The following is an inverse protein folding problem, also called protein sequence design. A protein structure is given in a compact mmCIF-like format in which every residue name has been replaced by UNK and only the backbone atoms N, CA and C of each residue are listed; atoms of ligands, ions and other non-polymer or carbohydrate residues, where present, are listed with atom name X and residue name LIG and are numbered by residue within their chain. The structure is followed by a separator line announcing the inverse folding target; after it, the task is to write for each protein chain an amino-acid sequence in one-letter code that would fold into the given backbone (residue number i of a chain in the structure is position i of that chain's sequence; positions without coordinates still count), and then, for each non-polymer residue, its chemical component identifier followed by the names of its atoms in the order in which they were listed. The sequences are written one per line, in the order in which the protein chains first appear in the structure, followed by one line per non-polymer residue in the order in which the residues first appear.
data_IF_258602832785
#
_entry.id   IF_258602832785
#
_cell.length_a   1.000
_cell.length_b   1.000
_cell.length_c   1.000
_cell.angle_alpha   90.00
_cell.angle_beta   90.00
_cell.angle_gamma   90.00
#
_symmetry.space_group_name_H-M   'P 1'
#
loop_
_entity.id
_entity.type
_entity.pdbx_description
1 polymer ?
#
# COMPACT_ATOMS: atom_id res chain seq x y z
N UNK A 1 -11.45 0.28 4.77
CA UNK A 1 -10.15 0.18 4.34
C UNK A 1 -9.59 -0.25 5.76
N UNK A 2 -8.37 -1.18 5.33
CA UNK A 2 -8.06 -1.63 6.61
C UNK A 2 -6.53 -0.24 7.09
N UNK A 3 -6.39 -0.54 8.30
CA UNK A 3 -5.57 0.37 9.09
C UNK A 3 -4.18 -0.33 8.62
N UNK A 4 -2.88 0.72 8.32
CA UNK A 4 -1.80 0.14 7.33
C UNK A 4 -1.03 0.16 9.09
N UNK A 5 -0.70 -1.19 9.66
CA UNK A 5 0.22 -1.60 10.43
C UNK A 5 1.40 -1.83 10.48
N UNK A 6 2.29 -1.06 10.64
CA UNK A 6 3.74 -1.30 10.57
C UNK A 6 3.84 -3.12 10.45
N UNK A 7 5.00 -3.76 9.91
CA UNK A 7 5.13 -5.22 9.59
C UNK A 7 3.93 -6.26 9.62
N UNK A 8 2.78 -5.38 9.08
CA UNK A 8 1.63 -6.83 9.40
C UNK A 8 1.96 -7.22 7.78
N UNK A 9 1.60 -8.30 7.38
CA UNK A 9 1.73 -9.03 6.19
C UNK A 9 0.35 -9.05 5.67
N UNK A 10 -0.04 -8.78 4.48
CA UNK A 10 -1.56 -8.37 3.71
C UNK A 10 -1.09 -9.19 2.29
N UNK A 11 -1.89 -9.99 2.38
CA UNK A 11 -1.75 -10.98 0.73
C UNK A 11 -2.93 -10.70 -0.51
N UNK A 12 -1.87 -9.87 -1.38
CA UNK A 12 -2.37 -9.44 -2.29
C UNK A 12 -2.60 -10.53 -3.35
N UNK A 13 -1.42 -11.41 -3.42
CA UNK A 13 -1.27 -12.87 -4.24
C UNK A 13 -0.97 -13.82 -3.44
N UNK A 14 -1.76 -15.11 -4.04
CA UNK A 14 -1.61 -16.36 -3.23
C UNK A 14 -0.77 -16.99 -4.04
N UNK A 15 0.42 -17.80 -3.43
CA UNK A 15 1.70 -18.41 -3.76
C UNK A 15 0.42 -19.80 -4.30
N UNK A 16 1.31 -20.76 -5.77
CA UNK A 16 0.54 -21.33 -6.39
C UNK A 16 -0.87 -21.66 -6.97
N UNK A 17 -1.28 -20.16 -6.85
CA UNK A 17 -2.80 -19.63 -7.73
C UNK A 17 -1.92 -18.91 -9.02
N UNK A 18 -2.35 -18.97 -10.23
CA UNK A 18 -2.19 -18.20 -11.47
C UNK A 18 -2.60 -16.75 -11.54
N UNK A 19 -1.60 -16.44 -11.81
CA UNK A 19 -1.77 -14.78 -12.10
C UNK A 19 -2.44 -14.40 -13.36
N UNK A 20 -3.21 -13.83 -13.54
CA UNK A 20 -3.43 -13.43 -15.03
C UNK A 20 -2.89 -12.00 -15.35
N UNK A 21 -1.98 -11.76 -15.70
CA UNK A 21 -1.22 -10.71 -16.45
C UNK A 21 -2.78 -9.35 -16.68
N UNK A 22 -3.85 -9.59 -17.13
CA UNK A 22 -4.33 -8.42 -17.28
C UNK A 22 -5.36 -8.35 -16.12
N UNK A 23 -5.68 -8.87 -14.66
CA UNK A 23 -6.34 -8.89 -13.91
C UNK A 23 -5.80 -7.82 -12.99
N UNK A 24 -6.23 -6.60 -12.26
CA UNK A 24 -6.01 -5.99 -11.65
C UNK A 24 -6.88 -6.49 -9.91
N UNK A 25 -5.42 -6.65 -9.23
CA UNK A 25 -5.59 -6.87 -7.67
C UNK A 25 -5.56 -5.60 -7.08
N UNK A 26 -6.37 -5.05 -5.70
CA UNK A 26 -6.85 -4.19 -5.61
C UNK A 26 -7.22 -4.44 -3.62
N UNK A 27 -6.27 -3.74 -3.20
CA UNK A 27 -6.38 -3.68 -2.06
C UNK A 27 -6.69 -2.02 -0.92
N UNK A 28 -7.15 -2.09 -0.25
CA UNK A 28 -7.76 -1.04 0.50
C UNK A 28 -7.00 -0.76 2.02
N UNK A 29 -6.39 0.80 2.15
CA UNK A 29 -5.46 1.04 3.17
C UNK A 29 -6.21 2.24 3.06
N UNK A 30 -6.25 2.73 4.59
CA UNK A 30 -6.58 4.05 5.89
C UNK A 30 -4.86 4.59 5.55
N UNK A 31 -4.33 5.21 5.28
CA UNK A 31 -3.93 6.63 5.69
C UNK A 31 -4.26 7.23 6.57
N UNK A 32 -3.58 8.01 7.21
CA UNK A 32 -3.74 9.03 8.77
C UNK A 32 -3.07 10.52 8.56
N UNK A 33 -3.20 11.50 9.11
CA UNK A 33 -2.71 12.68 8.76
C UNK A 33 -3.31 13.80 9.97
N UNK A 34 -2.36 14.42 10.32
CA UNK A 34 -2.88 15.08 11.43
C UNK A 34 -3.45 16.75 11.18
N UNK A 35 -3.14 17.19 9.75
CA UNK A 35 -3.48 17.87 9.14
C UNK A 35 -4.51 17.69 7.99
N UNK A 36 -5.75 18.51 7.59
CA UNK A 36 -6.73 18.80 6.88
C UNK A 36 -6.60 18.91 5.47
N UNK A 37 -5.50 19.47 5.53
CA UNK A 37 -5.15 20.21 3.60
C UNK A 37 -3.99 20.20 3.38
N UNK A 38 -3.14 18.78 3.64
CA UNK A 38 -1.88 18.99 3.38
C UNK A 38 -1.64 19.19 1.76
N UNK A 39 0.13 19.92 1.16
CA UNK A 39 -0.31 20.62 0.21
C UNK A 39 0.15 19.59 -1.23
N UNK A 40 0.87 18.26 -0.15
CA UNK A 40 0.86 16.94 -0.90
C UNK A 40 0.83 15.73 -0.21
N UNK A 41 0.25 14.57 -0.72
CA UNK A 41 0.21 13.50 0.24
C UNK A 41 1.15 12.48 -0.20
N UNK A 42 2.61 12.36 0.27
CA UNK A 42 3.66 11.35 0.13
C UNK A 42 2.87 9.63 0.50
N UNK A 43 3.01 8.58 -0.55
CA UNK A 43 2.53 7.22 0.32
C UNK A 43 3.70 6.40 -0.88
N UNK A 44 4.13 5.54 0.41
CA UNK A 44 5.45 4.88 0.20
C UNK A 44 4.79 3.12 0.82
N UNK A 45 4.76 2.21 0.02
CA UNK A 45 4.67 0.58 0.13
C UNK A 45 5.63 0.00 0.06
N UNK A 46 5.99 -1.18 0.81
CA UNK A 46 6.97 -2.05 0.43
C UNK A 46 6.09 -3.10 -0.32
N UNK A 47 6.47 -3.75 -1.23
CA UNK A 47 5.94 -5.03 -1.63
C UNK A 47 7.01 -6.12 -1.49
N UNK A 48 6.83 -7.61 -1.12
CA UNK A 48 7.36 -8.56 -0.67
C UNK A 48 6.93 -9.58 -1.32
N UNK A 49 7.81 -10.59 -1.62
CA UNK A 49 7.30 -11.99 -1.66
C UNK A 49 7.32 -12.87 -0.47
N UNK A 50 6.69 -13.93 -0.12
CA UNK A 50 7.29 -15.09 0.73
C UNK A 50 6.96 -16.46 0.11
N UNK A 51 8.31 -17.13 0.52
CA UNK A 51 8.34 -18.41 0.00
C UNK A 51 8.18 -19.37 0.99
N UNK A 52 8.02 -19.26 2.15
CA UNK A 52 7.62 -20.57 2.83
C UNK A 52 5.76 -21.28 2.48
N UNK A 53 5.75 -22.00 3.24
CA UNK A 53 4.27 -22.99 2.98
C UNK A 53 3.35 -23.05 3.97
N UNK A 54 3.83 -21.68 5.36
CA UNK A 54 2.51 -21.43 6.01
C UNK A 54 2.11 -20.32 5.55
N UNK A 55 1.04 -19.76 6.91
CA UNK A 55 0.12 -18.51 6.18
C UNK A 55 0.92 -17.66 7.47
N UNK A 56 1.88 -16.43 7.24
CA UNK A 56 2.33 -15.55 7.95
C UNK A 56 1.21 -14.25 8.42
N UNK A 57 1.34 -14.23 9.66
CA UNK A 57 0.52 -12.54 9.48
C UNK A 57 1.78 -11.38 9.81
N UNK A 58 2.92 -11.93 10.03
CA UNK A 58 3.98 -10.49 10.33
C UNK A 58 5.12 -10.97 9.33
N UNK A 59 5.77 -9.62 8.59
CA UNK A 59 6.59 -9.56 7.83
C UNK A 59 8.02 -9.16 8.32
N UNK A 60 7.99 -8.56 9.71
CA UNK A 60 8.61 -7.77 10.12
C UNK A 60 8.73 -8.73 11.65
N UNK A 61 9.88 -8.59 12.44
CA UNK A 61 9.70 -7.94 13.84
C UNK A 61 9.61 -6.95 14.92
N UNK A 62 9.67 -7.06 15.75
CA UNK A 62 9.56 -5.83 16.71
C UNK A 62 10.55 -4.83 16.92
N UNK A 63 11.99 -4.84 16.06
CA UNK A 63 12.69 -4.81 16.03
C UNK A 63 13.08 -4.57 14.65
N UNK A 64 11.60 -4.15 13.50
CA UNK A 64 11.89 -4.01 12.03
C UNK A 64 12.72 -4.50 11.51
N UNK A 65 13.04 -5.88 11.82
CA UNK A 65 13.73 -6.77 10.58
C UNK A 65 12.67 -7.86 9.85
N UNK A 66 13.21 -8.26 8.62
CA UNK A 66 12.65 -8.94 8.12
C UNK A 66 12.48 -10.09 8.88
N UNK A 67 11.01 -10.88 8.61
CA UNK A 67 11.22 -11.73 9.26
C UNK A 67 11.95 -13.32 7.88
N UNK A 68 12.42 -14.49 8.13
CA UNK A 68 13.03 -15.25 7.68
C UNK A 68 11.81 -16.39 5.94
N UNK A 69 12.27 -16.36 4.95
CA UNK A 69 11.30 -16.29 3.57
C UNK A 69 10.63 -15.29 3.71
N UNK A 70 10.93 -14.22 3.97
CA UNK A 70 10.31 -12.88 3.07
C UNK A 70 11.68 -12.57 2.22
N UNK A 71 10.80 -11.52 0.96
CA UNK A 71 12.26 -11.30 -0.07
C UNK A 71 11.32 -9.69 -0.24
N UNK A 72 12.27 -8.58 -0.06
CA UNK A 72 11.85 -7.18 -1.11
C UNK A 72 11.90 -7.01 -2.61
N UNK A 73 10.45 -7.15 -2.90
CA UNK A 73 10.59 -6.72 -3.96
C UNK A 73 10.59 -5.77 -4.75
N UNK A 74 9.77 -4.73 -4.39
CA UNK A 74 10.38 -3.33 -4.98
C UNK A 74 9.36 -2.59 -3.64
N UNK A 75 9.59 -1.25 -3.64
CA UNK A 75 8.43 -0.33 -3.68
C UNK A 75 7.73 0.37 -4.23
N UNK A 76 6.24 0.90 -3.92
CA UNK A 76 6.00 1.80 -4.96
C UNK A 76 5.72 2.99 -4.09
N UNK A 77 5.74 3.99 -4.43
CA UNK A 77 5.83 5.30 -3.92
C UNK A 77 4.84 6.09 -5.18
N UNK A 78 4.21 7.11 -4.29
CA UNK A 78 2.60 7.89 -5.57
C UNK A 78 2.49 9.45 -4.53
N UNK A 79 2.66 10.10 -5.28
CA UNK A 79 2.93 12.03 -4.94
C UNK A 79 1.21 12.19 -4.72
N UNK A 80 0.60 12.37 -3.70
CA UNK A 80 -1.01 12.86 -4.24
C UNK A 80 -0.54 14.58 -3.86
N UNK A 81 -1.72 15.40 -5.18
CA UNK A 81 -1.29 16.55 -5.12
C UNK A 81 -3.12 17.52 -4.86
N UNK A 82 -3.40 18.40 -4.69
CA UNK A 82 -4.58 18.97 -4.29
C UNK A 82 -5.48 17.48 -3.73
N UNK A 83 -5.17 17.20 -2.47
CA UNK A 83 -6.13 15.94 -2.15
C UNK A 83 -7.40 16.55 -1.23
N UNK A 84 -7.57 17.88 -1.39
CA UNK A 84 -8.70 18.63 -0.53
C UNK A 84 -10.03 18.07 -0.56
N UNK A 85 -10.87 17.68 0.10
CA UNK A 85 -12.14 16.81 -0.02
C UNK A 85 -11.76 15.59 -0.21
N UNK A 86 -10.34 15.09 -0.27
CA UNK A 86 -10.53 13.53 0.18
C UNK A 86 -10.18 12.94 1.23
N UNK A 87 -9.57 14.10 1.76
CA UNK A 87 -9.35 13.92 3.76
C UNK A 87 -10.91 13.69 4.32
N UNK A 88 -10.96 12.92 4.99
CA UNK A 88 -12.46 12.94 5.80
C UNK A 88 -12.00 13.42 7.26
N UNK A 89 -12.77 13.92 8.11
CA UNK A 89 -12.49 14.34 9.71
C UNK A 89 -12.86 13.19 10.18
N UNK A 90 -12.09 12.73 11.29
CA UNK A 90 -12.44 11.71 12.03
C UNK A 90 -12.17 12.39 13.80
N UNK A 91 -12.60 11.83 15.02
CA UNK A 91 -12.48 12.16 16.26
C UNK A 91 -11.73 10.64 16.60
N UNK A 92 -10.64 11.19 16.80
CA UNK A 92 -9.96 10.00 18.02
C UNK A 92 -11.05 9.51 19.13
N UNK A 93 -10.11 8.56 20.02
CA UNK A 93 -10.93 7.73 21.56
C UNK A 93 -11.15 9.03 21.98
N UNK A 94 -9.47 9.99 22.41
CA UNK A 94 -9.71 11.37 23.57
C UNK A 94 -10.05 12.41 23.14
N UNK A 95 -11.06 12.37 21.99
CA UNK A 95 -11.25 14.11 21.27
C UNK A 95 -10.37 14.48 20.24
N UNK A 96 -9.33 14.05 20.02
CA UNK A 96 -7.97 14.28 18.87
C UNK A 96 -8.87 14.74 17.86
N UNK A 97 -8.90 15.68 16.76
CA UNK A 97 -9.12 15.33 15.49
C UNK A 97 -7.71 15.09 14.54
N UNK A 98 -8.25 13.93 13.77
CA UNK A 98 -6.80 13.65 12.50
C UNK A 98 -8.04 13.81 11.08
N UNK A 99 -7.44 13.47 9.90
CA UNK A 99 -7.63 13.48 8.57
C UNK A 99 -7.21 11.59 8.18
N UNK A 100 -8.60 11.44 7.65
CA UNK A 100 -8.27 9.75 6.82
C UNK A 100 -8.36 9.93 5.60
N UNK A 101 -7.38 9.72 4.72
CA UNK A 101 -7.27 9.37 3.50
C UNK A 101 -7.81 7.61 3.34
N UNK A 102 -8.33 7.59 2.41
CA UNK A 102 -8.74 5.96 2.22
C UNK A 102 -8.25 5.90 0.67
N UNK A 103 -7.41 5.10 0.21
CA UNK A 103 -6.85 4.93 -1.39
C UNK A 103 -7.27 2.91 -1.19
N UNK A 104 -7.22 2.82 -3.39
CA UNK A 104 -7.30 1.77 -3.50
C UNK A 104 -6.02 1.59 -4.28
N UNK A 105 -4.77 0.57 -3.64
CA UNK A 105 -3.60 0.31 -4.50
C UNK A 105 -3.68 -0.65 -5.34
N UNK A 106 -3.51 -0.32 -6.32
CA UNK A 106 -3.90 -1.38 -7.90
C UNK A 106 -2.85 -1.34 -8.08
N UNK A 107 -2.97 -3.25 -8.02
CA UNK A 107 -1.62 -3.87 -9.01
C UNK A 107 -1.93 -4.77 -10.21
N UNK A 108 -0.97 -4.64 -11.13
CA UNK A 108 -0.93 -5.75 -12.12
C UNK A 108 0.32 -6.16 -12.03
N UNK A 109 -0.07 -7.43 -12.46
CA UNK A 109 1.34 -8.38 -12.43
C UNK A 109 1.73 -8.53 -13.73
N UNK A 110 2.39 -7.72 -14.93
CA UNK A 110 2.32 -8.08 -15.85
C UNK A 110 3.22 -9.57 -16.54
N UNK A 111 3.46 -9.33 -17.64
CA UNK A 111 4.34 -10.64 -18.01
C UNK A 111 5.78 -10.13 -17.55
N UNK A 112 6.04 -9.27 -18.03
CA UNK A 112 7.63 -8.46 -17.59
C UNK A 112 8.09 -7.41 -16.79
N UNK A 113 6.98 -6.75 -16.14
CA UNK A 113 6.64 -6.02 -15.10
C UNK A 113 5.23 -5.57 -14.26
N UNK A 114 5.71 -4.98 -12.88
CA UNK A 114 4.76 -4.82 -12.28
C UNK A 114 4.33 -3.53 -12.41
N UNK A 115 3.02 -3.16 -12.31
CA UNK A 115 2.35 -2.07 -12.82
C UNK A 115 1.46 -1.82 -11.28
N UNK A 116 2.02 -0.59 -11.12
CA UNK A 116 0.94 -0.09 -10.09
C UNK A 116 0.16 1.54 -10.26
N UNK A 117 -0.94 1.62 -9.64
CA UNK A 117 -1.97 2.89 -9.28
C UNK A 117 -2.25 2.89 -8.48
N UNK A 118 -2.89 3.91 -7.87
CA UNK A 118 -3.92 4.77 -6.78
C UNK A 118 -5.31 4.84 -7.14
N UNK A 119 -6.34 4.72 -6.56
CA UNK A 119 -7.95 4.62 -6.70
C UNK A 119 -8.02 5.77 -5.31
N UNK A 120 -9.17 7.33 -5.34
CA UNK A 120 -9.29 7.73 -4.26
C UNK A 120 -10.87 8.11 -4.68
N UNK A 121 -11.38 8.76 -3.81
CA UNK A 121 -12.08 9.24 -3.59
C UNK A 121 -12.19 10.76 -3.41
N UNK A 122 -12.47 11.79 -3.99
CA UNK A 122 -12.41 13.27 -3.46
C UNK A 122 -13.57 13.93 -4.32
N UNK A 123 -14.40 14.79 -3.28
CA UNK A 123 -16.00 15.41 -3.50
C UNK A 123 -16.42 14.53 -4.04
N UNK A 124 -16.80 13.43 -3.51
CA UNK A 124 -17.55 12.16 -4.20
C UNK A 124 -17.35 11.75 -5.84
N UNK A 125 -16.30 12.07 -6.30
CA UNK A 125 -15.77 11.75 -7.31
C UNK A 125 -14.23 10.61 -7.43
N UNK A 126 -14.53 9.87 -8.03
CA UNK A 126 -13.70 8.77 -8.12
C UNK A 126 -12.08 9.11 -8.95
N UNK A 127 -11.01 9.21 -8.55
CA UNK A 127 -9.56 9.47 -8.64
C UNK A 127 -8.71 8.44 -9.09
N UNK A 128 -8.20 8.52 -10.18
CA UNK A 128 -6.77 7.89 -9.83
C UNK A 128 -5.70 9.01 -10.29
N UNK A 129 -4.51 8.09 -9.79
CA UNK A 129 -3.44 8.88 -9.77
C UNK A 129 -1.82 7.96 -10.09
N UNK A 130 -1.04 8.25 -10.92
CA UNK A 130 0.23 7.46 -10.85
C UNK A 130 0.55 7.02 -9.49
N UNK A 131 1.14 5.86 -9.97
CA UNK A 131 2.39 5.41 -8.97
C UNK A 131 3.89 4.83 -9.58
N UNK A 132 4.94 4.92 -9.21
CA UNK A 132 5.95 4.92 -9.21
C UNK A 132 6.22 3.39 -8.66
N UNK A 133 7.08 1.89 -9.63
CA UNK A 133 7.72 1.33 -9.08
C UNK A 133 9.27 1.18 -8.86
N UNK A 134 9.63 1.02 -7.46
CA UNK A 134 11.40 1.32 -7.91
C UNK A 134 11.54 -0.47 -7.44
N UNK A 135 12.12 -1.06 -8.31
CA UNK A 135 12.79 -2.38 -7.88
C UNK A 135 13.43 -2.45 -6.70
N UNK A 136 13.64 -3.22 -5.91
CA UNK A 136 14.50 -3.68 -4.58
C UNK A 136 15.87 -4.11 -4.94
N UNK A 137 16.76 -3.70 -4.18
CA UNK A 137 18.22 -3.72 -4.73
C UNK A 137 18.28 -5.69 -4.36
N UNK A 138 18.51 -5.97 -5.78
CA UNK A 138 19.38 -7.23 -5.67
C UNK A 138 19.92 -8.20 -4.76
N UNK A 139 19.30 -8.96 -4.13
CA UNK A 139 20.92 -9.75 -3.00
C UNK A 139 21.58 -10.09 -3.85
N UNK A 140 22.64 -10.16 -4.08
CA UNK A 140 23.70 -10.65 -4.11
C UNK A 140 23.81 -12.33 -3.90
N UNK A 141 23.44 -13.63 -4.51
CA UNK A 141 23.47 -14.83 -3.98
C UNK A 141 24.88 -15.31 -4.06
#
# INVERSE_FOLDING_TARGET
GLPIVNGKWCQIAKKGVPIDAKELYREKFACFRPESNPPSISLSMDIYSYSGDDQPTWAMDVKDNLLPNFRKVCTITAELYDVEGALQRQIGLFGNVYWQLRIDVCIRFGTTELQAHLEWEQNGVKRQGPATVVPGKPIDI
#
